data_IF_076183057965
#
_entry.id   IF_076183057965
#
_cell.length_a   1.000
_cell.length_b   1.000
_cell.length_c   1.000
_cell.angle_alpha   90.00
_cell.angle_beta   90.00
_cell.angle_gamma   90.00
#
_symmetry.space_group_name_H-M   'P 1'
#
loop_
_entity.id
_entity.type
_entity.pdbx_description
1 polymer ?
#
# COMPACT_ATOMS: atom_id res chain seq x y z
N UNK A 1 -38.57 27.92 34.36
CA UNK A 1 -38.10 26.29 34.21
C UNK A 1 -38.78 25.96 32.79
N UNK A 2 -37.36 25.22 32.36
CA UNK A 2 -37.06 23.92 31.19
C UNK A 2 -38.08 24.42 29.66
N UNK A 3 -37.46 24.72 29.03
CA UNK A 3 -36.51 23.87 28.24
C UNK A 3 -35.44 24.31 27.50
N UNK A 4 -34.43 24.68 27.99
CA UNK A 4 -33.21 24.78 26.80
C UNK A 4 -32.69 23.46 25.85
N UNK A 5 -33.26 23.76 24.81
CA UNK A 5 -33.28 22.65 23.32
C UNK A 5 -31.32 22.87 23.58
N UNK A 6 -30.72 21.90 24.09
CA UNK A 6 -29.37 22.04 23.76
C UNK A 6 -28.75 20.68 22.76
N UNK A 7 -29.33 21.27 21.73
CA UNK A 7 -28.04 20.77 20.59
C UNK A 7 -26.85 20.38 20.56
N UNK A 8 -26.58 19.41 21.19
CA UNK A 8 -24.93 19.17 21.36
C UNK A 8 -24.69 18.37 20.42
N UNK A 9 -24.44 19.52 19.02
CA UNK A 9 -23.83 19.30 17.26
C UNK A 9 -22.54 18.88 17.93
N UNK A 10 -22.29 17.60 18.42
CA UNK A 10 -20.57 17.04 18.30
C UNK A 10 -20.45 16.71 16.80
N UNK A 11 -19.88 17.90 16.41
CA UNK A 11 -18.74 17.95 15.30
C UNK A 11 -17.34 17.43 15.51
N UNK A 12 -17.55 16.19 16.02
CA UNK A 12 -16.19 15.72 15.49
C UNK A 12 -15.42 16.04 14.06
N UNK A 13 -15.25 17.16 13.84
CA UNK A 13 -14.45 17.58 13.06
C UNK A 13 -12.94 16.77 13.10
N UNK A 14 -13.19 15.33 12.86
CA UNK A 14 -12.01 14.07 12.13
C UNK A 14 -10.82 15.11 11.04
N UNK A 15 -10.26 16.00 11.91
CA UNK A 15 -8.96 16.90 11.13
C UNK A 15 -8.35 15.55 10.73
N UNK A 16 -8.84 14.88 9.78
CA UNK A 16 -7.49 13.50 8.99
C UNK A 16 -6.07 14.26 9.23
N UNK A 17 -5.58 13.75 10.42
CA UNK A 17 -3.86 14.20 10.48
C UNK A 17 -3.15 13.58 9.49
N UNK A 18 -3.32 13.77 7.75
CA UNK A 18 -2.33 13.64 6.96
C UNK A 18 -0.80 13.65 7.83
N UNK A 19 -0.64 12.08 8.00
CA UNK A 19 0.44 11.42 8.32
C UNK A 19 1.64 12.05 7.63
N UNK A 20 2.38 12.85 7.49
CA UNK A 20 4.03 13.80 6.93
C UNK A 20 4.67 12.28 6.85
N UNK A 21 5.27 11.68 5.41
CA UNK A 21 5.60 10.38 5.77
C UNK A 21 7.78 11.12 5.56
N UNK A 22 8.15 11.03 6.82
CA UNK A 22 9.53 11.05 6.78
C UNK A 22 10.08 9.75 6.27
N UNK A 23 11.89 9.89 6.01
CA UNK A 23 12.78 9.32 5.67
C UNK A 23 12.80 7.96 6.59
N UNK A 24 12.51 7.86 7.82
CA UNK A 24 12.50 7.31 9.00
C UNK A 24 11.12 6.57 8.92
N UNK A 25 10.28 6.61 7.91
CA UNK A 25 9.34 5.24 7.34
C UNK A 25 9.21 4.58 6.40
N UNK A 26 10.25 5.07 5.51
CA UNK A 26 10.72 4.27 4.12
C UNK A 26 11.04 3.01 3.96
N UNK A 27 11.73 2.29 5.68
CA UNK A 27 12.09 1.27 5.65
C UNK A 27 11.01 -0.05 5.47
N UNK A 28 9.41 0.39 6.15
CA UNK A 28 8.27 0.44 6.48
C UNK A 28 7.90 -0.62 4.69
N UNK A 29 8.36 0.09 3.70
CA UNK A 29 7.61 0.00 2.86
C UNK A 29 8.27 -1.42 2.52
N UNK A 30 8.66 -1.99 2.39
CA UNK A 30 9.71 -3.32 2.20
C UNK A 30 9.17 -4.56 2.42
N UNK A 31 9.21 -5.28 1.21
CA UNK A 31 8.47 -6.86 1.69
C UNK A 31 7.57 -6.57 0.49
N UNK A 32 6.08 -7.62 0.88
CA UNK A 32 5.11 -7.57 0.31
C UNK A 32 3.95 -7.18 0.84
N UNK A 33 3.39 -6.71 -0.37
CA UNK A 33 1.70 -6.02 -0.14
C UNK A 33 0.64 -6.31 -1.14
N UNK A 34 -0.18 -6.96 -0.39
CA UNK A 34 -2.02 -7.25 -1.05
C UNK A 34 -2.67 -6.05 -1.49
N UNK A 35 -3.17 -5.93 -2.91
CA UNK A 35 -3.97 -5.18 -2.74
C UNK A 35 -5.49 -5.24 -2.29
N UNK A 36 -6.21 -4.09 -1.53
CA UNK A 36 -7.13 -4.64 -0.51
C UNK A 36 -8.69 -3.53 -1.73
N UNK A 37 -8.26 -2.14 -1.99
CA UNK A 37 -8.98 -1.51 -2.49
C UNK A 37 -8.16 -0.48 -3.35
N UNK A 38 -9.37 -0.30 -4.39
CA UNK A 38 -8.66 1.09 -5.84
C UNK A 38 -10.09 1.79 -5.66
N UNK A 39 -9.99 3.32 -4.90
CA UNK A 39 -10.46 4.40 -4.83
C UNK A 39 -10.14 5.12 -6.59
N UNK A 40 -11.09 5.63 -7.29
CA UNK A 40 -11.17 6.12 -8.21
C UNK A 40 -11.65 7.79 -7.87
N UNK A 41 -11.28 8.75 -8.63
CA UNK A 41 -11.34 10.00 -8.50
C UNK A 41 -12.94 10.49 -8.67
N UNK A 42 -13.61 9.69 -10.10
CA UNK A 42 -15.18 9.21 -10.64
C UNK A 42 -15.38 8.05 -11.01
N UNK A 43 -16.26 7.54 -10.19
CA UNK A 43 -16.91 6.05 -10.46
C UNK A 43 -16.79 5.07 -9.06
N UNK A 44 -17.51 4.00 -9.33
CA UNK A 44 -17.28 2.98 -8.04
C UNK A 44 -16.24 2.44 -7.89
N UNK A 45 -15.71 2.85 -6.07
CA UNK A 45 -14.83 2.01 -5.90
C UNK A 45 -14.75 0.39 -5.99
N UNK A 46 -13.43 -0.48 -6.54
CA UNK A 46 -13.06 -1.09 -6.22
C UNK A 46 -12.52 -2.60 -5.37
N UNK A 47 -13.25 -3.19 -4.25
CA UNK A 47 -12.67 -3.82 -3.25
C UNK A 47 -12.18 -5.25 -4.29
N UNK A 48 -11.36 -5.62 -3.15
CA UNK A 48 -10.55 -7.00 -3.17
C UNK A 48 -10.58 -7.77 -2.12
N UNK A 49 -10.98 -9.20 -2.26
CA UNK A 49 -10.54 -10.16 -1.15
C UNK A 49 -9.45 -10.70 -1.20
N UNK A 50 -9.61 -12.05 -1.95
CA UNK A 50 -7.79 -12.60 -2.09
C UNK A 50 -7.33 -12.22 -3.39
N UNK A 51 -6.17 -11.99 -3.43
CA UNK A 51 -5.24 -11.33 -4.90
C UNK A 51 -4.50 -12.59 -4.91
N UNK A 52 -3.93 -13.09 -6.65
CA UNK A 52 -3.24 -13.79 -7.31
C UNK A 52 -1.82 -12.74 -7.36
N UNK A 53 -1.76 -11.58 -7.15
CA UNK A 53 -0.31 -11.50 -7.72
C UNK A 53 -0.74 -10.22 -6.57
N UNK A 54 0.75 -10.08 -6.02
CA UNK A 54 1.36 -9.06 -4.93
C UNK A 54 2.30 -8.30 -5.21
N UNK A 55 2.68 -6.78 -4.74
CA UNK A 55 4.01 -5.88 -4.79
C UNK A 55 4.88 -6.48 -4.29
N UNK A 56 5.86 -6.79 -4.67
CA UNK A 56 6.87 -6.64 -3.33
C UNK A 56 8.21 -5.45 -3.95
N UNK A 57 8.55 -4.77 -2.59
CA UNK A 57 8.84 -3.66 -2.74
C UNK A 57 10.62 -3.99 -1.61
N UNK A 58 11.61 -3.58 -2.30
CA UNK A 58 13.15 -3.35 -2.07
C UNK A 58 13.86 -2.07 -1.98
N UNK A 59 13.14 -1.18 -1.44
CA UNK A 59 14.58 -0.21 -1.21
C UNK A 59 15.27 0.21 -0.56
N UNK A 60 17.09 0.15 -0.53
CA UNK A 60 18.09 0.46 0.01
C UNK A 60 17.75 2.07 0.74
N UNK A 61 18.69 2.28 1.98
CA UNK A 61 19.21 3.61 2.51
C UNK A 61 19.15 4.59 1.59
N UNK A 62 19.94 4.35 0.61
CA UNK A 62 19.82 5.72 -0.42
C UNK A 62 18.50 5.76 -1.14
N UNK A 63 17.25 5.09 -1.05
CA UNK A 63 16.17 5.34 -1.37
C UNK A 63 16.24 4.63 -2.65
N UNK A 64 16.66 4.10 -3.39
CA UNK A 64 16.56 3.24 -4.31
C UNK A 64 16.12 1.76 -4.29
N UNK A 65 15.30 1.40 -5.32
CA UNK A 65 15.36 -0.12 -5.33
C UNK A 65 14.48 -1.20 -6.11
N UNK A 66 13.63 -1.73 -5.92
CA UNK A 66 12.97 -2.27 -7.25
C UNK A 66 12.06 -2.59 -6.50
N UNK A 67 10.89 -2.69 -7.65
CA UNK A 67 9.15 -3.29 -7.35
C UNK A 67 9.03 -4.49 -8.34
N UNK A 68 8.48 -5.43 -7.80
CA UNK A 68 8.38 -6.92 -8.70
C UNK A 68 7.01 -7.22 -8.20
N UNK A 69 6.39 -8.01 -9.35
CA UNK A 69 4.93 -8.77 -9.17
C UNK A 69 5.09 -10.17 -8.52
N UNK A 70 4.21 -10.25 -7.88
CA UNK A 70 4.85 -11.75 -7.10
C UNK A 70 3.70 -12.73 -7.55
N UNK A 71 3.81 -13.77 -6.88
CA UNK A 71 2.72 -14.60 -6.96
C UNK A 71 2.90 -15.68 -5.69
N UNK A 72 1.70 -15.42 -4.59
CA UNK A 72 1.77 -16.13 -3.47
C UNK A 72 1.65 -17.59 -3.91
N UNK A 73 2.26 -18.71 -2.88
CA UNK A 73 2.03 -19.48 -2.91
C UNK A 73 1.61 -20.25 -1.56
N UNK A 74 0.95 -21.85 -1.48
CA UNK A 74 0.71 -22.34 -0.65
C UNK A 74 1.57 -23.07 0.43
N UNK A 75 2.34 -22.88 0.16
CA UNK A 75 3.74 -23.17 1.02
C UNK A 75 4.78 -22.35 1.50
N UNK A 76 3.97 -21.14 1.23
CA UNK A 76 5.00 -20.06 1.87
C UNK A 76 5.50 -19.27 0.87
N UNK A 77 5.90 -20.21 -0.59
CA UNK A 77 6.92 -19.18 -0.94
C UNK A 77 6.56 -17.81 -1.94
N UNK A 78 7.02 -17.97 -2.95
CA UNK A 78 6.42 -17.08 -3.76
C UNK A 78 7.23 -17.05 -4.87
N UNK A 79 6.11 -17.21 -6.33
CA UNK A 79 6.55 -17.47 -7.61
C UNK A 79 7.39 -15.64 -7.97
N UNK A 80 8.08 -15.77 -8.64
CA UNK A 80 8.80 -14.63 -8.99
C UNK A 80 9.04 -14.64 -10.70
N UNK A 81 8.60 -14.03 -11.55
CA UNK A 81 9.33 -13.40 -12.69
C UNK A 81 11.08 -12.62 -12.49
N UNK A 82 11.78 -12.59 -13.91
CA UNK A 82 12.58 -11.92 -14.18
C UNK A 82 12.80 -10.50 -14.20
N UNK A 83 11.08 -10.09 -14.42
CA UNK A 83 10.84 -8.53 -14.59
C UNK A 83 10.91 -7.67 -13.22
N UNK A 84 11.46 -6.83 -13.40
CA UNK A 84 11.10 -6.05 -12.14
C UNK A 84 11.49 -4.38 -12.50
N UNK A 85 10.67 -3.36 -12.02
CA UNK A 85 10.61 -1.84 -12.36
C UNK A 85 11.74 -1.21 -11.19
N UNK A 86 12.70 -0.63 -11.60
CA UNK A 86 13.25 0.18 -10.89
C UNK A 86 12.53 1.55 -9.56
N UNK A 87 12.62 1.35 -8.64
CA UNK A 87 12.00 2.17 -8.13
C UNK A 87 12.82 3.46 -7.21
N UNK A 88 12.44 4.69 -7.21
CA UNK A 88 13.22 5.85 -6.53
C UNK A 88 12.29 6.42 -5.29
N UNK A 89 12.80 6.38 -3.86
CA UNK A 89 12.36 7.53 -3.47
C UNK A 89 12.59 8.74 -3.30
N UNK A 90 11.02 10.12 -3.59
CA UNK A 90 11.59 11.36 -3.59
C UNK A 90 10.70 11.40 -2.98
N UNK A 91 11.31 12.62 -2.03
CA UNK A 91 10.62 13.49 -1.07
C UNK A 91 10.74 14.88 -1.98
N UNK A 92 9.61 15.96 -1.89
CA UNK A 92 9.36 17.05 -2.44
C UNK A 92 7.91 17.57 -1.80
N UNK A 93 7.82 19.30 -1.57
CA UNK A 93 6.81 20.07 -1.40
C UNK A 93 6.17 19.02 0.11
N UNK A 94 6.82 18.74 1.30
CA UNK A 94 6.56 17.78 2.36
C UNK A 94 5.74 16.53 2.37
N UNK A 95 5.93 15.96 0.59
CA UNK A 95 5.15 15.00 0.30
C UNK A 95 6.51 14.03 0.08
N UNK A 96 6.10 12.77 0.00
CA UNK A 96 7.29 11.44 -0.84
C UNK A 96 6.19 11.00 -2.04
N UNK A 97 6.79 10.01 -2.62
CA UNK A 97 6.90 9.68 -3.59
C UNK A 97 7.47 8.55 -4.68
N UNK A 98 6.70 7.62 -4.94
CA UNK A 98 7.53 6.65 -6.02
C UNK A 98 7.92 6.85 -6.90
N UNK A 99 9.07 6.76 -7.73
CA UNK A 99 9.73 6.90 -8.60
C UNK A 99 9.97 5.93 -9.76
N UNK A 100 8.78 5.43 -10.73
CA UNK A 100 8.88 4.11 -11.29
C UNK A 100 10.03 4.29 -12.70
N UNK A 101 10.55 3.40 -12.90
CA UNK A 101 11.52 3.70 -14.21
C UNK A 101 11.05 1.74 -14.70
N UNK A 102 10.61 1.60 -15.91
CA UNK A 102 10.84 0.72 -17.07
C UNK A 102 11.30 1.05 -18.05
N UNK A 103 11.86 -0.12 -18.87
CA UNK A 103 12.11 0.10 -20.16
C UNK A 103 11.43 0.86 -21.01
N UNK A 104 10.12 1.03 -21.22
CA UNK A 104 8.89 1.74 -21.68
C UNK A 104 8.25 2.95 -21.23
N UNK A 105 8.34 2.91 -19.75
CA UNK A 105 7.86 4.50 -19.43
C UNK A 105 8.30 4.49 -17.76
N UNK A 106 8.31 5.71 -17.87
CA UNK A 106 8.42 6.19 -16.17
C UNK A 106 6.97 7.03 -15.87
N UNK A 107 7.40 6.55 -14.39
CA UNK A 107 5.56 7.44 -13.84
C UNK A 107 5.75 7.35 -12.66
N UNK A 108 4.93 7.97 -11.84
CA UNK A 108 5.27 8.66 -10.53
C UNK A 108 3.79 8.40 -9.46
N UNK A 109 3.80 7.87 -8.14
CA UNK A 109 2.71 7.77 -6.97
C UNK A 109 3.31 8.61 -6.53
N UNK A 110 2.12 9.47 -5.14
CA UNK A 110 2.65 9.99 -4.33
C UNK A 110 2.00 9.18 -3.39
N UNK A 111 3.46 8.76 -2.05
CA UNK A 111 2.62 8.22 -0.43
C UNK A 111 1.81 8.58 -0.07
N UNK A 112 0.35 8.45 -0.03
CA UNK A 112 -0.53 8.73 1.19
C UNK A 112 -0.40 8.49 2.28
N UNK A 113 -0.05 7.48 2.87
CA UNK A 113 -0.14 6.78 4.27
C UNK A 113 0.92 5.14 3.83
N UNK A 114 2.30 5.34 4.81
CA UNK A 114 2.94 4.36 4.93
C UNK A 114 3.27 4.28 6.14
N UNK A 115 2.56 2.23 6.96
CA UNK A 115 3.09 2.42 8.26
C UNK A 115 3.88 0.67 7.98
N UNK A 116 3.85 0.15 8.68
CA UNK A 116 3.95 -1.42 9.06
C UNK A 116 3.34 -2.35 8.64
N UNK A 117 2.05 -1.85 8.31
CA UNK A 117 0.74 -2.89 8.05
C UNK A 117 0.27 -1.65 6.87
N UNK A 118 0.04 -1.29 6.44
CA UNK A 118 -0.37 -0.07 5.68
C UNK A 118 0.17 0.81 4.42
N UNK A 119 -0.17 0.63 3.10
CA UNK A 119 0.45 1.43 2.11
C UNK A 119 -0.87 2.22 1.55
N UNK A 120 -0.57 3.61 1.43
CA UNK A 120 -1.94 3.91 0.65
C UNK A 120 -1.03 4.71 -1.02
N UNK A 121 -0.99 4.45 -2.28
CA UNK A 121 -0.53 5.38 -2.82
C UNK A 121 -1.48 6.32 -4.03
N UNK A 122 -1.30 7.61 -4.68
CA UNK A 122 -2.03 7.83 -5.00
C UNK A 122 -1.36 8.29 -6.89
N UNK A 123 -2.10 7.62 -7.97
CA UNK A 123 -1.15 7.91 -9.24
C UNK A 123 -1.37 9.34 -9.66
N UNK A 124 -1.37 9.62 -11.30
CA UNK A 124 -1.09 10.76 -11.51
C UNK A 124 -3.03 11.13 -12.13
N UNK A 125 -3.78 10.15 -12.09
CA UNK A 125 -5.11 10.27 -12.13
C UNK A 125 -5.93 10.33 -10.87
N UNK A 126 -5.50 11.03 -9.82
CA UNK A 126 -6.18 10.32 -8.73
C UNK A 126 -6.76 9.41 -8.22
N UNK A 127 -6.45 8.10 -8.96
CA UNK A 127 -6.65 6.77 -8.09
C UNK A 127 -5.41 6.50 -7.11
N UNK A 128 -6.47 5.92 -6.32
CA UNK A 128 -6.00 6.03 -4.65
C UNK A 128 -5.80 4.11 -4.99
N UNK A 129 -4.65 3.99 -4.19
CA UNK A 129 -4.37 1.94 -4.67
C UNK A 129 -4.00 1.80 -2.76
N UNK A 130 -4.97 1.42 -2.23
CA UNK A 130 -4.50 0.84 -0.55
C UNK A 130 -4.50 -0.96 -0.32
N UNK A 131 -3.27 -0.96 0.18
CA UNK A 131 -2.56 -2.13 0.40
C UNK A 131 -2.23 -2.60 1.48
N UNK A 132 -2.39 -3.43 1.89
CA UNK A 132 -2.26 -4.07 3.13
C UNK A 132 -0.83 -5.06 3.30
N UNK A 133 -0.23 -5.08 4.13
CA UNK A 133 1.28 -5.69 4.71
C UNK A 133 0.82 -7.09 4.14
N UNK A 134 1.50 -8.18 3.66
CA UNK A 134 1.19 -9.45 3.29
C UNK A 134 2.54 -10.33 3.50
N UNK A 135 2.22 -11.56 4.56
CA UNK A 135 3.17 -12.42 5.18
C UNK A 135 3.02 -14.11 3.49
N UNK A 136 4.02 -14.56 4.08
CA UNK A 136 4.23 -15.81 3.53
C UNK A 136 2.66 -16.69 4.06
N UNK A 137 2.19 -17.45 3.50
CA UNK A 137 1.01 -17.65 3.30
C UNK A 137 1.36 -19.54 3.45
N UNK A 138 1.45 -20.04 4.35
CA UNK A 138 1.87 -21.98 5.01
C UNK A 138 0.90 -22.33 5.05
N UNK A 139 0.18 -23.39 4.32
CA UNK A 139 -1.20 -24.08 4.79
C UNK A 139 -0.59 -25.03 4.91
N UNK A 140 0.73 -26.09 4.24
CA UNK A 140 0.77 -26.98 4.27
C UNK A 140 1.28 -27.52 5.37
N UNK A 141 1.55 -27.32 6.09
CA UNK A 141 2.72 -27.66 7.73
C UNK A 141 0.95 -27.50 8.45
N UNK A 142 0.13 -27.80 8.00
CA UNK A 142 -1.21 -27.04 9.16
C UNK A 142 -1.94 -28.35 9.57
N UNK A 143 -1.91 -28.86 8.09
CA UNK A 143 -2.92 -29.94 7.55
C UNK A 143 -3.33 -31.11 8.14
N UNK A 144 -4.45 -31.08 9.40
CA UNK A 144 -4.65 -32.51 9.74
C UNK A 144 -4.96 -33.41 9.05
N UNK A 145 -4.26 -34.42 8.81
CA UNK A 145 -4.26 -36.02 7.63
C UNK A 145 -5.84 -36.49 8.48
N UNK A 146 -6.76 -36.29 6.90
CA UNK A 146 -7.81 -36.70 6.41
C UNK A 146 -7.48 -38.32 7.08
N UNK A 147 -8.41 -38.98 8.17
CA UNK A 147 -7.55 -40.60 7.85
C UNK A 147 -8.58 -41.76 7.11
#
# INVERSE_FOLDING_TARGET
MKNLVTIVLFSFLLVGCKQQIQSTDIPNINGYWEIEKVVFDEGEDKEYGANQNYDYFQIDKNNQGIRKKVAPQLDGTFLVDDSFEKVRVRFQDDKAFLDYVTPYMKYTEEIIALTADELVVLNAQKTEYHYKKATAINILGDGKKTK
#
